data_IF_398051383258
#
_entry.id   IF_398051383258
#
_cell.length_a   1.000
_cell.length_b   1.000
_cell.length_c   1.000
_cell.angle_alpha   90.00
_cell.angle_beta   90.00
_cell.angle_gamma   90.00
#
_symmetry.space_group_name_H-M   'P 1'
#
loop_
_entity.id
_entity.type
_entity.pdbx_description
1 polymer ?
#
# COMPACT_ATOMS: atom_id res chain seq x y z
N UNK A 1 -6.65 -13.81 -0.47
CA UNK A 1 -6.16 -13.07 -1.58
C UNK A 1 -6.45 -11.80 -1.88
N UNK A 2 -6.27 -10.53 -1.23
CA UNK A 2 -7.25 -9.67 -1.71
C UNK A 2 -6.90 -9.44 -2.74
N UNK A 3 -8.14 -8.99 -4.09
CA UNK A 3 -7.99 -8.92 -5.49
C UNK A 3 -8.22 -7.23 -5.48
N UNK A 4 -7.06 -7.10 -6.26
CA UNK A 4 -7.30 -5.50 -6.62
C UNK A 4 -8.16 -5.50 -7.98
N UNK A 5 -9.15 -4.38 -7.55
CA UNK A 5 -9.74 -3.84 -9.09
C UNK A 5 -9.18 -2.76 -9.97
N UNK A 6 -9.08 -3.23 -11.17
CA UNK A 6 -8.85 -1.94 -12.35
C UNK A 6 -10.28 -1.41 -12.87
N UNK A 7 -10.81 -0.58 -13.01
CA UNK A 7 -12.15 0.12 -13.71
C UNK A 7 -11.55 0.71 -14.59
N UNK A 8 -12.12 0.56 -15.92
CA UNK A 8 -11.67 1.20 -16.93
C UNK A 8 -13.03 1.75 -17.70
N UNK A 9 -12.29 3.22 -17.86
CA UNK A 9 -13.28 3.96 -18.24
C UNK A 9 -12.69 4.93 -20.18
N UNK A 10 -13.68 4.06 -21.31
CA UNK A 10 -13.23 3.84 -22.48
C UNK A 10 -14.47 4.17 -22.80
N UNK A 11 -14.14 5.72 -24.05
CA UNK A 11 -15.39 5.88 -24.77
C UNK A 11 -15.42 5.89 -26.14
N UNK A 12 -16.43 5.75 -27.16
CA UNK A 12 -16.22 6.27 -28.76
C UNK A 12 -15.36 4.62 -29.21
N UNK A 13 -14.46 5.29 -30.29
CA UNK A 13 -14.14 4.31 -31.64
C UNK A 13 -13.02 2.93 -30.64
N UNK A 14 -12.10 3.99 -29.69
CA UNK A 14 -11.33 2.94 -28.88
C UNK A 14 -12.12 1.81 -27.77
N UNK A 15 -13.03 1.68 -27.50
CA UNK A 15 -13.87 1.03 -26.64
C UNK A 15 -13.80 -0.45 -26.85
N UNK A 16 -14.17 -0.80 -27.78
CA UNK A 16 -13.96 -2.03 -28.56
C UNK A 16 -12.98 -2.77 -28.59
N UNK A 17 -11.97 -2.20 -29.44
CA UNK A 17 -10.59 -2.86 -28.93
C UNK A 17 -9.87 -2.97 -28.03
N UNK A 18 -10.17 -2.02 -27.07
CA UNK A 18 -9.07 -1.82 -25.79
C UNK A 18 -9.91 -3.23 -24.82
N UNK A 19 -11.22 -3.41 -25.19
CA UNK A 19 -11.52 -3.99 -23.99
C UNK A 19 -10.82 -5.91 -24.60
N UNK A 20 -11.17 -5.52 -25.86
CA UNK A 20 -10.63 -7.02 -26.19
C UNK A 20 -9.05 -7.20 -25.45
N UNK A 21 -8.48 -6.39 -26.36
CA UNK A 21 -7.38 -6.28 -25.78
C UNK A 21 -6.66 -6.87 -24.18
N UNK A 22 -7.49 -6.27 -23.61
CA UNK A 22 -7.45 -6.29 -21.66
C UNK A 22 -8.05 -7.67 -21.87
N UNK A 23 -9.17 -8.13 -22.27
CA UNK A 23 -9.39 -9.31 -21.64
C UNK A 23 -8.84 -10.81 -22.12
N UNK A 24 -8.42 -10.42 -23.25
CA UNK A 24 -7.35 -11.33 -24.09
C UNK A 24 -5.99 -11.95 -23.51
N UNK A 25 -5.70 -10.61 -22.41
CA UNK A 25 -3.90 -10.68 -21.79
C UNK A 25 -4.42 -10.52 -20.06
N UNK A 26 -5.59 -10.65 -19.53
CA UNK A 26 -5.66 -10.23 -18.58
C UNK A 26 -5.66 -11.19 -17.05
N UNK A 27 -4.78 -12.45 -17.96
CA UNK A 27 -4.37 -13.71 -17.41
C UNK A 27 -2.84 -12.99 -16.75
N UNK A 28 -2.21 -12.30 -17.19
CA UNK A 28 -1.24 -11.67 -17.23
C UNK A 28 -1.33 -10.81 -15.53
N UNK A 29 -2.79 -10.71 -15.16
CA UNK A 29 -2.69 -9.70 -14.26
C UNK A 29 -3.48 -10.72 -13.28
N UNK A 30 -3.18 -11.74 -12.98
CA UNK A 30 -4.46 -12.56 -12.40
C UNK A 30 -4.88 -12.70 -10.97
N UNK A 31 -4.63 -11.14 -10.36
CA UNK A 31 -4.67 -10.94 -8.82
C UNK A 31 -5.61 -9.47 -9.28
N UNK A 32 -6.02 -9.36 -10.47
CA UNK A 32 -6.86 -8.10 -11.06
C UNK A 32 -8.07 -8.34 -11.48
N UNK A 33 -9.45 -7.97 -10.71
CA UNK A 33 -10.73 -8.10 -11.51
C UNK A 33 -10.35 -6.50 -12.31
N UNK A 34 -10.88 -7.09 -13.60
CA UNK A 34 -11.44 -5.90 -14.71
C UNK A 34 -13.27 -5.83 -14.39
N UNK A 35 -12.97 -4.02 -13.96
CA UNK A 35 -14.43 -3.63 -14.39
C UNK A 35 -14.63 -2.20 -15.39
N UNK A 36 -15.22 -2.79 -16.51
CA UNK A 36 -15.67 -1.28 -17.42
C UNK A 36 -16.64 -0.51 -17.29
N UNK A 37 -16.29 0.44 -17.27
CA UNK A 37 -17.65 1.56 -17.29
C UNK A 37 -17.63 2.17 -18.42
N UNK A 38 -18.67 2.99 -18.83
CA UNK A 38 -18.86 3.55 -19.92
C UNK A 38 -19.24 4.78 -19.74
N UNK A 39 -19.77 5.53 -18.23
CA UNK A 39 -20.22 6.70 -17.98
C UNK A 39 -19.09 7.23 -16.71
N UNK A 40 -18.71 8.56 -17.59
CA UNK A 40 -17.92 9.58 -16.79
C UNK A 40 -18.58 9.89 -15.11
N UNK A 41 -19.26 9.99 -15.00
CA UNK A 41 -20.46 9.88 -13.71
C UNK A 41 -19.81 8.55 -13.07
N UNK A 42 -20.36 7.64 -13.20
CA UNK A 42 -19.78 6.24 -12.58
C UNK A 42 -18.47 5.90 -12.37
N UNK A 43 -17.49 6.46 -13.38
CA UNK A 43 -16.17 6.42 -13.21
C UNK A 43 -15.40 7.26 -11.85
N UNK A 44 -16.43 8.29 -12.33
CA UNK A 44 -15.64 9.35 -10.99
C UNK A 44 -16.28 8.89 -9.76
N UNK A 45 -17.83 8.84 -9.45
CA UNK A 45 -18.33 8.02 -7.94
C UNK A 45 -17.68 6.78 -7.60
N UNK A 46 -16.90 5.69 -8.42
CA UNK A 46 -16.37 4.76 -8.31
C UNK A 46 -14.78 5.11 -7.30
N UNK A 47 -13.94 5.88 -8.32
CA UNK A 47 -12.82 6.27 -8.40
C UNK A 47 -12.37 7.83 -7.55
N UNK A 48 -13.21 8.68 -7.53
CA UNK A 48 -13.31 10.51 -7.12
C UNK A 48 -12.15 10.99 -8.25
N UNK A 49 -12.24 10.17 -9.51
CA UNK A 49 -11.30 10.77 -10.42
C UNK A 49 -12.16 11.64 -11.30
N UNK A 50 -11.56 13.19 -11.86
CA UNK A 50 -12.43 13.40 -12.92
C UNK A 50 -12.93 12.80 -14.10
N UNK A 51 -13.59 13.40 -14.70
CA UNK A 51 -14.77 12.97 -15.87
C UNK A 51 -13.62 12.21 -17.20
N UNK A 52 -14.58 11.90 -17.63
CA UNK A 52 -14.08 11.21 -19.56
C UNK A 52 -12.94 11.59 -19.99
N UNK A 53 -12.29 10.99 -20.12
CA UNK A 53 -11.10 10.75 -20.70
C UNK A 53 -11.20 11.05 -22.65
N UNK A 54 -10.16 11.81 -23.61
CA UNK A 54 -10.08 11.93 -24.68
C UNK A 54 -10.42 10.66 -25.44
N UNK A 55 -10.90 10.80 -26.38
CA UNK A 55 -11.28 9.50 -27.47
C UNK A 55 -10.41 8.41 -27.71
N UNK A 56 -9.05 8.58 -27.37
CA UNK A 56 -7.71 7.89 -27.97
C UNK A 56 -7.34 7.15 -26.63
N UNK A 57 -7.77 7.96 -25.30
CA UNK A 57 -7.24 7.52 -23.66
C UNK A 57 -7.95 7.04 -22.90
N UNK A 58 -8.16 5.62 -22.07
CA UNK A 58 -8.45 4.98 -20.81
C UNK A 58 -8.31 6.09 -19.57
N UNK A 59 -9.50 6.03 -18.99
CA UNK A 59 -9.74 6.35 -17.91
C UNK A 59 -9.22 5.00 -17.13
N UNK A 60 -8.45 5.22 -15.88
CA UNK A 60 -7.91 3.54 -15.69
C UNK A 60 -7.84 4.14 -14.03
N UNK A 61 -8.35 3.25 -13.11
CA UNK A 61 -8.07 3.57 -11.63
C UNK A 61 -8.02 2.35 -10.99
N UNK A 62 -6.94 2.02 -10.16
CA UNK A 62 -6.19 0.67 -9.60
C UNK A 62 -6.92 1.04 -8.14
N UNK A 63 -7.87 -0.12 -7.76
CA UNK A 63 -8.71 0.59 -6.76
C UNK A 63 -7.88 -1.04 -5.86
N UNK A 64 -7.89 -0.76 -4.77
CA UNK A 64 -7.23 -1.90 -3.37
C UNK A 64 -8.75 -3.09 -3.49
N UNK A 65 -8.39 -3.96 -2.71
CA UNK A 65 -9.44 -5.35 -2.13
C UNK A 65 -10.76 -4.40 -1.48
N UNK A 66 -10.33 -2.92 -0.54
CA UNK A 66 -11.63 -2.54 -0.10
C UNK A 66 -12.43 -1.49 -1.36
N UNK A 67 -11.67 -1.12 -2.45
CA UNK A 67 -12.29 -0.55 -3.30
C UNK A 67 -11.72 1.08 -3.02
N UNK A 68 -10.87 1.69 -2.67
CA UNK A 68 -10.31 2.41 -1.96
C UNK A 68 -9.08 2.66 -3.16
N UNK A 69 -9.20 3.72 -3.99
CA UNK A 69 -8.35 4.22 -5.37
C UNK A 69 -6.81 4.08 -4.80
N UNK A 70 -5.87 3.41 -5.12
CA UNK A 70 -4.62 3.42 -5.14
C UNK A 70 -3.90 4.17 -6.28
N UNK A 71 -4.56 4.31 -7.54
CA UNK A 71 -4.29 5.09 -8.56
C UNK A 71 -4.75 5.35 -9.61
N UNK A 72 -4.97 6.64 -9.48
CA UNK A 72 -6.15 7.08 -11.16
C UNK A 72 -5.19 7.72 -12.31
N UNK A 73 -5.54 7.52 -13.24
CA UNK A 73 -4.90 8.25 -14.27
C UNK A 73 -5.56 8.22 -15.63
N UNK A 74 -4.69 8.39 -16.66
CA UNK A 74 -4.99 8.11 -18.05
C UNK A 74 -4.21 7.58 -18.74
N UNK A 75 -4.16 5.95 -19.89
CA UNK A 75 -3.08 5.65 -20.51
C UNK A 75 -3.78 5.50 -21.85
N UNK A 76 -3.21 5.11 -23.11
CA UNK A 76 -4.08 4.74 -24.67
C UNK A 76 -4.29 4.11 -24.53
N UNK A 77 -6.03 4.01 -25.19
CA UNK A 77 -6.65 3.19 -25.38
C UNK A 77 -6.85 2.38 -27.24
N UNK A 78 -6.02 3.39 -27.77
CA UNK A 78 -5.86 2.73 -29.37
C UNK A 78 -4.31 2.12 -29.42
N UNK A 79 -4.09 1.35 -30.60
CA UNK A 79 -3.32 0.83 -31.18
C UNK A 79 -2.41 -0.50 -30.03
N UNK A 80 -1.68 -1.19 -30.28
CA UNK A 80 -1.47 -2.31 -29.96
C UNK A 80 -0.20 -2.09 -28.53
N UNK A 81 -0.14 -1.15 -28.12
CA UNK A 81 0.51 -0.59 -26.81
C UNK A 81 0.07 -0.82 -25.62
N UNK A 82 -1.76 -0.68 -25.84
CA UNK A 82 -2.37 -0.10 -24.71
C UNK A 82 -2.51 -0.94 -23.71
N UNK A 83 -2.34 -2.44 -23.73
CA UNK A 83 -2.34 -3.42 -22.58
C UNK A 83 -0.93 -3.33 -22.15
N UNK A 84 0.40 -3.01 -22.44
CA UNK A 84 1.87 -3.06 -21.78
C UNK A 84 1.63 -1.45 -20.72
N UNK A 85 1.09 -0.48 -21.90
CA UNK A 85 0.81 0.76 -20.80
C UNK A 85 -0.32 0.33 -19.26
N UNK A 86 -2.01 -0.68 -19.68
CA UNK A 86 -1.87 -1.08 -17.97
C UNK A 86 -1.13 -1.83 -17.35
N UNK A 87 -0.73 -2.66 -18.03
CA UNK A 87 0.52 -3.29 -16.96
C UNK A 87 1.13 -2.40 -16.66
N UNK A 88 2.07 -1.55 -16.94
CA UNK A 88 2.94 -0.75 -16.36
C UNK A 88 2.12 0.51 -15.40
N UNK A 89 0.98 0.95 -15.58
CA UNK A 89 0.29 1.31 -14.88
C UNK A 89 -0.19 0.72 -13.25
N UNK A 90 -0.67 -0.37 -13.72
CA UNK A 90 -0.96 -1.26 -12.35
C UNK A 90 0.49 -1.90 -11.96
N UNK A 91 1.66 -1.96 -12.62
CA UNK A 91 3.02 -2.59 -11.53
C UNK A 91 3.93 -1.16 -10.99
N UNK A 92 3.24 -0.09 -12.07
CA UNK A 92 3.54 1.45 -11.22
C UNK A 92 2.78 1.51 -9.96
N UNK A 93 1.77 1.50 -9.72
CA UNK A 93 0.56 1.43 -8.53
C UNK A 93 1.22 0.61 -7.87
N UNK A 94 1.64 -0.33 -7.82
CA UNK A 94 1.90 -2.01 -7.19
C UNK A 94 3.48 -1.68 -7.09
N UNK A 95 4.29 -0.88 -7.36
CA UNK A 95 5.28 -0.68 -6.89
C UNK A 95 5.63 -0.98 -5.36
N UNK A 96 6.08 -2.63 -5.07
CA UNK A 96 5.72 -3.13 -4.13
C UNK A 96 6.77 -3.17 -3.46
N UNK A 97 7.08 -2.80 -2.12
CA UNK A 97 8.50 -3.00 -1.08
C UNK A 97 9.13 -3.78 -1.62
N UNK A 98 10.42 -3.88 -1.84
CA UNK A 98 11.13 -4.97 -1.96
C UNK A 98 11.49 -5.86 -0.94
N UNK A 99 11.63 -6.84 -0.81
CA UNK A 99 11.62 -8.22 0.26
C UNK A 99 12.84 -7.38 1.30
N UNK A 100 13.93 -6.95 0.99
CA UNK A 100 15.49 -6.21 1.25
C UNK A 100 15.19 -5.27 1.90
N UNK A 101 13.84 -4.29 1.82
CA UNK A 101 13.42 -2.85 2.40
C UNK A 101 12.51 -3.44 3.30
N UNK A 102 12.03 -4.67 3.84
CA UNK A 102 11.62 -4.69 5.09
C UNK A 102 12.31 -5.16 6.20
N UNK A 103 12.39 -4.92 7.53
CA UNK A 103 12.97 -4.87 9.10
C UNK A 103 12.31 -6.27 9.31
N UNK A 104 13.44 -7.64 8.38
CA UNK A 104 13.09 -9.07 9.07
C UNK A 104 14.51 -9.90 9.68
N UNK A 105 14.01 -10.45 10.74
CA UNK A 105 15.27 -11.14 11.45
C UNK A 105 15.55 -11.75 10.15
N UNK A 106 16.96 -12.41 10.78
CA UNK A 106 18.09 -12.95 9.73
C UNK A 106 17.21 -14.45 9.51
N UNK A 107 17.24 -15.12 8.61
CA UNK A 107 16.60 -16.35 7.98
C UNK A 107 14.79 -16.58 8.55
N UNK A 108 14.43 -15.30 8.53
CA UNK A 108 12.78 -15.15 8.30
C UNK A 108 12.50 -14.25 8.33
N UNK A 109 10.70 -14.40 6.98
CA UNK A 109 10.69 -13.43 6.73
C UNK A 109 9.32 -12.96 7.81
N UNK A 110 9.37 -13.04 9.40
CA UNK A 110 8.33 -12.83 10.06
C UNK A 110 8.38 -11.31 10.27
N UNK A 111 7.67 -10.44 10.10
CA UNK A 111 7.11 -8.78 10.26
C UNK A 111 7.13 -8.82 11.77
N UNK A 112 7.36 -7.67 12.05
CA UNK A 112 7.28 -6.64 13.34
C UNK A 112 7.48 -7.55 14.59
N UNK A 113 8.31 -8.96 14.70
CA UNK A 113 8.63 -9.89 15.53
C UNK A 113 7.51 -10.87 16.06
N UNK A 114 6.23 -10.81 15.24
CA UNK A 114 5.43 -11.48 15.42
C UNK A 114 4.08 -10.92 16.16
N UNK A 115 4.39 -9.38 15.94
CA UNK A 115 2.78 -8.55 16.76
C UNK A 115 2.43 -8.34 15.70
N UNK A 116 1.43 -8.34 15.77
CA UNK A 116 -0.28 -8.47 15.10
C UNK A 116 -0.19 -7.04 14.69
N UNK A 117 -0.21 -6.78 13.12
CA UNK A 117 -0.16 -4.99 12.63
C UNK A 117 -1.41 -4.55 12.83
N UNK A 118 -3.13 -5.19 13.03
CA UNK A 118 -4.10 -4.79 13.14
C UNK A 118 -3.73 -4.40 15.15
N UNK A 119 -3.82 -5.02 15.39
CA UNK A 119 -3.80 -5.24 17.00
C UNK A 119 -3.21 -3.59 17.38
N UNK A 120 -2.18 -2.95 16.74
CA UNK A 120 -2.08 -1.57 16.68
C UNK A 120 -3.14 -0.35 16.72
N UNK A 121 -3.84 -0.61 16.04
CA UNK A 121 -4.95 0.28 15.21
C UNK A 121 -6.20 0.20 16.31
N UNK A 122 -6.17 -1.14 17.00
CA UNK A 122 -8.14 -1.33 17.74
C UNK A 122 -7.17 -1.30 19.50
N UNK A 123 -6.05 -1.67 19.76
CA UNK A 123 -5.80 -1.63 21.12
C UNK A 123 -3.99 -1.58 21.30
N UNK A 124 -3.52 -2.01 22.06
CA UNK A 124 -1.95 -2.22 22.38
C UNK A 124 -1.65 -3.21 21.49
N UNK A 125 0.32 -3.40 21.34
CA UNK A 125 0.87 -4.29 20.15
C UNK A 125 0.71 -5.81 21.40
N UNK A 126 -0.17 -6.57 20.47
CA UNK A 126 -0.53 -8.27 21.22
C UNK A 126 0.39 -9.32 20.20
N UNK A 127 1.06 -9.98 20.84
CA UNK A 127 1.91 -10.95 20.00
C UNK A 127 0.69 -11.50 19.09
N UNK A 128 1.14 -12.07 17.82
CA UNK A 128 0.20 -13.13 16.84
C UNK A 128 0.77 -14.27 17.45
N UNK A 129 0.00 -15.58 16.45
CA UNK A 129 0.45 -16.82 16.55
C UNK A 129 0.76 -17.53 15.32
N UNK A 130 1.28 -18.47 15.12
CA UNK A 130 2.07 -18.96 13.91
C UNK A 130 0.89 -19.55 13.21
N UNK A 131 0.05 -20.43 13.65
CA UNK A 131 -1.64 -20.84 13.41
C UNK A 131 -2.71 -19.48 12.53
N UNK A 132 -2.43 -18.90 13.40
CA UNK A 132 -3.22 -17.37 12.79
C UNK A 132 -2.12 -16.23 11.98
N UNK A 133 -1.61 -16.57 10.60
CA UNK A 133 -0.69 -16.06 10.19
C UNK A 133 -1.32 -15.50 8.08
N UNK A 134 -0.93 -14.62 7.86
CA UNK A 134 -0.69 -14.67 6.30
C UNK A 134 0.29 -13.58 5.55
N UNK A 135 1.10 -14.28 4.74
CA UNK A 135 2.06 -13.69 3.84
C UNK A 135 1.13 -12.93 2.78
N UNK A 136 2.02 -11.42 3.24
CA UNK A 136 2.00 -10.30 2.13
C UNK A 136 3.13 -10.07 1.75
N UNK A 137 3.50 -9.79 0.56
CA UNK A 137 4.19 -9.55 -0.41
C UNK A 137 5.56 -9.88 -0.14
N UNK A 138 5.48 -11.12 -0.20
CA UNK A 138 6.64 -12.42 0.60
C UNK A 138 6.90 -12.35 2.03
N UNK A 139 6.23 -11.28 3.19
CA UNK A 139 6.37 -11.36 4.19
C UNK A 139 5.17 -12.17 5.01
N UNK A 140 5.93 -12.91 6.46
CA UNK A 140 4.43 -12.99 6.88
C UNK A 140 4.30 -12.58 8.35
N UNK A 141 2.80 -11.97 8.04
CA UNK A 141 2.69 -11.55 9.82
C UNK A 141 1.72 -12.56 10.20
N UNK A 142 1.66 -12.42 11.82
CA UNK A 142 0.96 -12.99 12.85
C UNK A 142 -0.41 -12.34 13.18
N UNK A 143 -1.55 -13.03 13.70
CA UNK A 143 -2.30 -12.05 14.75
C UNK A 143 -2.74 -12.86 15.20
N UNK A 144 -3.26 -12.17 16.38
CA UNK A 144 -3.89 -12.31 17.67
C UNK A 144 -5.19 -12.73 17.95
N UNK A 145 -5.88 -12.91 16.63
CA UNK A 145 -7.41 -13.06 16.56
C UNK A 145 -7.67 -13.54 14.91
N UNK A 146 -8.86 -14.36 14.82
CA UNK A 146 -8.89 -14.81 13.49
C UNK A 146 -9.56 -13.57 12.69
N UNK A 147 -9.96 -12.86 13.20
CA UNK A 147 -10.37 -11.28 12.88
C UNK A 147 -9.58 -10.34 12.44
N UNK A 148 -8.87 -10.23 13.84
CA UNK A 148 -7.70 -9.33 13.29
C UNK A 148 -6.73 -9.55 11.43
N UNK A 149 -6.68 -11.52 11.27
CA UNK A 149 -5.76 -12.02 10.19
C UNK A 149 -6.83 -11.75 9.00
N UNK A 150 -8.35 -11.71 9.29
CA UNK A 150 -8.63 -10.99 8.10
C UNK A 150 -9.83 -9.85 7.78
N UNK A 151 -9.34 -9.18 8.91
CA UNK A 151 -9.26 -7.06 8.07
C UNK A 151 -7.89 -7.06 7.27
N UNK A 152 -7.09 -7.91 8.01
CA UNK A 152 -5.42 -7.67 7.50
C UNK A 152 -5.64 -7.70 6.08
N UNK A 153 -6.52 -9.44 5.95
CA UNK A 153 -6.08 -9.98 4.07
C UNK A 153 -7.14 -9.20 3.45
N UNK A 154 -8.47 -8.26 4.16
CA UNK A 154 -9.13 -7.61 3.35
C UNK A 154 -8.57 -6.57 3.03
N UNK A 155 -7.32 -5.66 3.61
CA UNK A 155 -6.73 -4.23 3.37
C UNK A 155 -5.48 -4.25 4.28
N UNK A 156 -4.45 -4.90 3.46
CA UNK A 156 -3.13 -5.58 4.24
C UNK A 156 -2.13 -3.96 4.13
N UNK A 157 -2.67 -3.21 3.56
CA UNK A 157 -1.48 -1.92 3.37
C UNK A 157 -2.29 -0.82 4.05
N UNK A 158 -3.60 -1.19 4.74
CA UNK A 158 -3.87 0.00 5.92
C UNK A 158 -2.73 -0.33 7.17
N UNK A 159 -2.77 -1.67 7.14
CA UNK A 159 -2.01 -2.22 8.67
C UNK A 159 -0.39 -2.25 8.49
N UNK A 160 0.19 -2.06 7.26
CA UNK A 160 1.74 -2.40 7.50
C UNK A 160 2.76 -1.16 7.91
N UNK A 161 3.81 -1.33 8.51
CA UNK A 161 4.79 -0.68 8.92
C UNK A 161 4.73 0.41 8.06
N UNK A 162 5.08 2.18 8.16
CA UNK A 162 5.19 2.82 7.10
C UNK A 162 6.28 2.82 6.55
N UNK A 163 7.77 2.64 7.38
CA UNK A 163 8.94 2.38 7.03
C UNK A 163 9.67 0.75 6.97
N UNK A 164 8.93 -0.13 6.63
CA UNK A 164 9.67 -1.81 6.57
C UNK A 164 9.60 -2.37 7.56
N UNK A 165 9.35 -1.09 8.86
CA UNK A 165 9.42 -1.81 9.90
C UNK A 165 10.44 -1.38 10.73
N UNK A 166 11.20 -0.40 10.15
CA UNK A 166 12.17 -0.03 10.61
C UNK A 166 11.65 1.33 11.57
N UNK A 167 13.06 1.99 12.19
CA UNK A 167 12.73 2.97 13.16
C UNK A 167 12.28 4.16 12.31
N UNK A 168 11.25 5.09 12.63
CA UNK A 168 10.75 6.27 11.92
C UNK A 168 11.47 7.21 12.19
N UNK A 169 11.90 7.56 13.52
CA UNK A 169 13.10 8.30 13.82
C UNK A 169 14.19 8.42 13.33
N UNK A 170 15.10 7.14 13.06
CA UNK A 170 16.38 6.61 12.79
C UNK A 170 16.23 7.60 10.64
N UNK A 171 15.22 6.75 10.43
CA UNK A 171 14.86 7.38 8.77
C UNK A 171 14.95 8.98 8.58
N UNK A 172 14.07 9.52 9.52
CA UNK A 172 13.91 10.87 9.52
C UNK A 172 15.15 11.54 9.78
N UNK A 173 15.49 11.07 10.83
CA UNK A 173 16.95 12.42 11.26
C UNK A 173 17.89 12.12 11.08
N UNK A 174 18.21 10.72 10.41
CA UNK A 174 19.82 10.02 10.17
C UNK A 174 19.95 9.54 8.77
N UNK A 175 18.20 8.84 8.42
CA UNK A 175 18.62 8.39 6.80
C UNK A 175 18.85 6.92 7.23
N UNK A 176 18.63 6.08 8.05
CA UNK A 176 19.52 4.99 9.00
C UNK A 176 18.18 4.22 9.23
N UNK A 177 18.07 3.01 8.43
CA UNK A 177 17.76 1.26 9.26
C UNK A 177 18.33 1.31 10.44
N UNK A 178 17.34 1.30 11.51
CA UNK A 178 17.54 0.93 12.85
C UNK A 178 16.32 0.16 13.20
N UNK A 179 16.38 -0.88 13.57
CA UNK A 179 16.03 -2.44 14.81
C UNK A 179 14.60 -1.36 15.62
N UNK A 180 13.59 -1.90 16.07
CA UNK A 180 12.49 -1.36 16.64
C UNK A 180 12.60 -2.13 17.71
N UNK A 181 11.49 -1.54 18.84
CA UNK A 181 10.91 -2.19 19.96
C UNK A 181 9.52 -2.30 19.58
N UNK A 182 8.86 -3.70 18.93
CA UNK A 182 7.49 -3.31 18.53
C UNK A 182 6.58 -2.97 19.54
N UNK A 183 6.93 -2.46 20.69
CA UNK A 183 6.05 -1.72 22.07
C UNK A 183 6.32 -0.39 21.60
N UNK A 184 6.88 0.12 21.14
CA UNK A 184 7.20 1.44 20.90
C UNK A 184 7.02 1.58 19.63
N UNK A 185 5.91 2.46 19.74
CA UNK A 185 5.32 2.69 18.60
C UNK A 185 4.27 4.03 18.27
N UNK A 186 3.86 4.51 17.16
CA UNK A 186 2.79 5.80 17.41
C UNK A 186 1.83 5.42 16.20
N UNK A 187 0.69 5.35 15.76
CA UNK A 187 -0.31 6.15 14.98
C UNK A 187 -0.96 7.29 14.65
N UNK A 188 -0.45 7.77 13.60
CA UNK A 188 -0.68 9.03 13.47
C UNK A 188 -1.52 9.14 11.76
N UNK A 189 -2.13 9.60 11.60
CA UNK A 189 -2.96 9.66 9.96
C UNK A 189 -3.55 8.43 9.57
N UNK A 190 -3.66 7.62 10.26
CA UNK A 190 -3.94 6.16 9.47
C UNK A 190 -2.84 5.00 9.04
N UNK A 191 -1.39 6.14 10.19
CA UNK A 191 -0.07 5.20 9.67
C UNK A 191 0.78 4.76 10.32
N UNK A 192 1.03 3.37 10.92
CA UNK A 192 2.29 2.89 11.96
C UNK A 192 3.87 3.51 11.57
N UNK A 193 4.19 4.02 12.91
CA UNK A 193 4.95 4.35 12.90
C UNK A 193 5.66 3.43 13.75
N UNK A 194 6.75 2.82 13.86
CA UNK A 194 7.28 1.64 14.91
C UNK A 194 9.13 2.67 15.06
N UNK A 195 9.46 2.49 16.52
CA UNK A 195 10.96 3.24 17.41
C UNK A 195 11.71 2.13 17.87
N UNK A 196 12.90 2.67 17.91
CA UNK A 196 13.66 1.91 18.84
C UNK A 196 12.93 2.58 20.50
N UNK A 197 13.69 1.10 20.99
CA UNK A 197 13.75 1.71 22.88
C UNK A 197 14.74 0.76 23.33
N UNK A 198 15.66 1.38 23.90
CA UNK A 198 16.14 0.48 25.22
C UNK A 198 16.21 1.37 26.45
N UNK A 199 16.85 0.74 27.04
CA UNK A 199 17.11 1.47 28.77
C UNK A 199 17.94 2.71 28.71
N UNK A 200 18.35 3.24 27.74
CA UNK A 200 19.09 4.61 27.90
C UNK A 200 18.10 5.80 26.72
N UNK A 201 18.00 5.04 25.63
CA UNK A 201 17.43 6.15 24.54
C UNK A 201 15.32 5.26 24.47
N UNK A 202 14.78 6.77 23.64
CA UNK A 202 13.44 6.37 23.80
C UNK A 202 13.08 7.27 22.29
N UNK A 203 13.12 6.31 20.80
CA UNK A 203 13.12 6.80 20.12
C UNK A 203 12.05 7.57 19.66
N UNK A 204 10.64 7.24 20.20
CA UNK A 204 9.75 7.98 20.54
C UNK A 204 9.13 9.14 20.90
N UNK A 205 10.23 9.60 22.35
CA UNK A 205 10.35 10.50 22.88
C UNK A 205 11.06 11.98 21.94
N UNK A 206 12.04 11.32 21.21
CA UNK A 206 12.62 12.29 20.42
C UNK A 206 11.94 12.62 19.33
N UNK A 207 11.30 11.40 18.69
CA UNK A 207 10.25 11.80 17.53
C UNK A 207 9.34 12.93 17.86
N UNK A 208 8.50 12.89 19.34
CA UNK A 208 7.30 13.26 19.77
C UNK A 208 7.75 15.24 19.76
N UNK A 209 9.22 15.78 19.93
CA UNK A 209 9.72 16.70 20.18
C UNK A 209 9.94 17.39 18.74
N UNK A 210 10.60 16.44 17.49
CA UNK A 210 10.77 16.92 16.36
C UNK A 210 9.91 16.28 15.23
N UNK A 211 8.97 15.57 15.24
CA UNK A 211 7.90 14.90 14.35
C UNK A 211 7.37 16.11 13.31
N UNK A 212 7.34 17.09 13.22
CA UNK A 212 6.96 18.25 12.32
C UNK A 212 7.88 18.22 10.94
N UNK A 213 9.74 17.93 11.35
CA UNK A 213 10.72 18.07 10.87
C UNK A 213 10.65 16.83 10.45
N UNK A 214 10.59 15.53 11.21
CA UNK A 214 11.47 14.33 10.69
C UNK A 214 10.49 13.29 9.99
N UNK A 215 8.90 13.44 9.67
CA UNK A 215 8.01 13.05 9.17
C UNK A 215 8.01 13.00 7.77
N UNK A 216 8.38 14.46 7.12
CA UNK A 216 8.35 14.41 5.78
C UNK A 216 9.89 14.06 5.18
N UNK A 217 10.59 14.08 6.60
CA UNK A 217 12.24 13.97 5.85
C UNK A 217 12.08 12.47 6.07
N UNK A 218 11.62 11.08 6.70
CA UNK A 218 11.57 10.32 6.75
C UNK A 218 10.79 9.85 5.40
N UNK A 219 9.70 10.37 5.18
CA UNK A 219 8.89 10.00 3.75
C UNK A 219 9.94 10.22 2.76
N UNK A 220 10.70 11.69 2.85
CA UNK A 220 11.48 11.62 1.56
C UNK A 220 12.56 10.73 1.47
N UNK A 221 13.58 10.19 2.61
CA UNK A 221 14.51 9.43 2.72
C UNK A 221 14.12 7.76 2.26
N UNK A 222 12.94 7.71 2.81
CA UNK A 222 12.06 6.33 2.43
C UNK A 222 11.55 6.14 0.54
N UNK A 223 11.08 7.60 0.40
CA UNK A 223 11.12 7.24 -1.72
C UNK A 223 12.05 6.96 -2.41
N UNK A 224 13.27 7.60 -1.92
CA UNK A 224 14.64 7.50 -2.51
C UNK A 224 14.75 5.93 -2.65
N UNK A 225 15.08 6.06 -1.43
CA UNK A 225 15.63 4.30 -1.01
C UNK A 225 15.14 3.32 -1.43
N UNK A 226 13.67 3.17 -1.64
CA UNK A 226 13.15 1.91 -1.93
C UNK A 226 12.16 2.56 -3.08
N UNK A 227 11.68 3.43 -3.92
CA UNK A 227 10.88 4.07 -4.78
C UNK A 227 9.65 4.22 -4.21
N UNK A 228 9.08 3.74 -2.95
CA UNK A 228 7.96 3.42 -2.38
C UNK A 228 7.48 4.90 -1.95
N UNK A 229 6.71 5.36 -2.70
CA UNK A 229 5.80 6.86 -2.00
C UNK A 229 5.20 6.93 -0.79
N UNK A 230 5.28 7.72 -0.12
CA UNK A 230 4.51 7.98 1.32
C UNK A 230 2.94 7.29 0.74
N UNK A 231 2.26 7.11 1.60
CA UNK A 231 0.83 6.42 1.78
C UNK A 231 0.40 7.50 2.15
N UNK A 232 -0.73 8.45 1.95
CA UNK A 232 -1.75 9.04 2.29
C UNK A 232 -1.66 9.37 3.30
N UNK A 233 -1.99 10.59 4.30
CA UNK A 233 -2.43 10.41 5.37
C UNK A 233 -4.20 10.26 5.14
N UNK A 234 -4.79 9.66 6.01
CA UNK A 234 -6.34 9.16 6.06
C UNK A 234 -7.24 10.40 6.32
N UNK A 235 -7.41 11.69 5.99
CA UNK A 235 -8.11 12.40 6.50
C UNK A 235 -9.55 12.02 7.35
N UNK A 236 -8.92 12.32 8.35
CA UNK A 236 -10.16 12.32 9.57
C UNK A 236 -10.08 11.15 10.40
N UNK A 237 -9.00 10.88 11.08
CA UNK A 237 -8.47 10.62 12.59
C UNK A 237 -8.38 11.35 13.22
N UNK A 238 -9.65 11.82 14.21
CA UNK A 238 -8.94 12.49 15.29
C UNK A 238 -8.11 11.89 16.43
#
# INVERSE_FOLDING_TARGET
MGRFTVVHLVTGASAEPYRKAVEARSAELAAVQHRFVSDGAEFASLTGAAGAPADDLAGVALLDSAGAPLKTGAIPAAGAGAFDALVAFVSGATRTRAIADYNLPKNSNLAIDGYDPVAYFVAKPVRGTKDLSSTYRGVRYQFSSPDNRNLFNQSPESYLPTYGGWCAAAIGAKDEKVEIDPRNFKIKDGRLHLFYKDLFSDALKDWNKHEREWEPAADRNWEKRTGEKPRAATPGGQ
#
